data_IF_566874009441
#
_entry.id   IF_566874009441
#
_cell.length_a   1.000
_cell.length_b   1.000
_cell.length_c   1.000
_cell.angle_alpha   90.00
_cell.angle_beta   90.00
_cell.angle_gamma   90.00
#
_symmetry.space_group_name_H-M   'P 1'
#
loop_
_entity.id
_entity.type
_entity.pdbx_description
1 polymer ?
#
# COMPACT_ATOMS: atom_id res chain seq x y z
N UNK A 1 -32.85 -50.40 72.54
CA UNK A 1 -31.32 -50.11 71.83
C UNK A 1 -30.99 -49.25 70.47
N UNK A 2 -31.02 -48.35 70.59
CA UNK A 2 -31.61 -47.54 69.08
C UNK A 2 -29.98 -46.19 69.88
N UNK A 3 -29.01 -46.82 69.60
CA UNK A 3 -27.64 -45.68 69.18
C UNK A 3 -27.96 -45.27 68.44
N UNK A 4 -27.97 -43.87 68.22
CA UNK A 4 -28.24 -42.94 67.27
C UNK A 4 -26.78 -42.60 66.66
N UNK A 5 -26.20 -43.51 65.57
CA UNK A 5 -25.09 -43.19 64.93
C UNK A 5 -25.36 -42.07 64.54
N UNK A 6 -24.58 -40.62 65.01
CA UNK A 6 -24.05 -39.57 64.66
C UNK A 6 -23.35 -39.69 62.58
N UNK A 7 -23.89 -39.37 61.84
CA UNK A 7 -23.59 -39.22 60.50
C UNK A 7 -23.04 -38.48 60.03
N UNK A 8 -21.59 -38.58 60.23
CA UNK A 8 -20.22 -37.94 60.43
C UNK A 8 -20.08 -37.26 58.27
N UNK A 9 -21.05 -36.64 58.30
CA UNK A 9 -20.80 -35.40 56.89
C UNK A 9 -19.05 -35.04 57.12
N UNK A 10 -18.69 -35.65 56.10
CA UNK A 10 -17.48 -35.32 55.86
C UNK A 10 -17.76 -33.90 54.95
N UNK A 11 -17.04 -32.65 55.62
CA UNK A 11 -17.46 -31.52 54.87
C UNK A 11 -16.31 -31.64 53.24
N UNK A 12 -16.78 -32.39 51.91
CA UNK A 12 -16.90 -32.17 51.25
C UNK A 12 -17.04 -30.67 50.22
N UNK A 13 -16.37 -30.10 50.65
CA UNK A 13 -16.73 -29.00 49.39
C UNK A 13 -17.91 -29.06 48.56
N UNK A 14 -18.97 -28.24 48.72
CA UNK A 14 -20.27 -28.54 47.66
C UNK A 14 -20.19 -29.65 46.36
N UNK A 15 -20.65 -30.84 46.72
CA UNK A 15 -20.74 -31.93 45.55
C UNK A 15 -20.97 -31.22 44.14
N UNK A 16 -19.93 -31.35 43.71
CA UNK A 16 -20.09 -30.88 42.54
C UNK A 16 -20.96 -31.95 41.87
N UNK A 17 -21.39 -31.69 40.74
CA UNK A 17 -23.08 -32.53 39.92
C UNK A 17 -21.70 -33.40 39.24
N UNK A 18 -22.09 -34.83 39.16
CA UNK A 18 -21.52 -35.71 38.05
C UNK A 18 -21.13 -35.27 37.00
N UNK A 19 -21.82 -33.80 36.00
CA UNK A 19 -21.35 -34.15 35.12
C UNK A 19 -20.31 -32.52 35.56
N UNK A 20 -19.89 -32.39 36.50
CA UNK A 20 -18.79 -31.34 36.60
C UNK A 20 -17.82 -31.98 37.10
N UNK A 21 -17.82 -33.06 37.36
CA UNK A 21 -16.53 -34.40 37.88
C UNK A 21 -15.93 -34.81 36.38
N UNK A 22 -17.37 -35.43 35.51
CA UNK A 22 -17.03 -35.47 33.73
C UNK A 22 -16.57 -34.96 33.04
N UNK A 23 -16.56 -33.53 33.21
CA UNK A 23 -16.19 -32.66 32.13
C UNK A 23 -15.72 -31.49 33.27
N UNK A 24 -14.40 -31.77 32.68
CA UNK A 24 -13.53 -30.66 33.56
C UNK A 24 -13.07 -29.11 32.03
N UNK A 25 -13.48 -28.24 32.27
CA UNK A 25 -13.27 -27.28 31.45
C UNK A 25 -11.74 -26.50 31.66
N UNK A 26 -11.48 -26.77 30.69
CA UNK A 26 -9.75 -26.20 30.38
C UNK A 26 -9.91 -25.01 29.57
N UNK A 27 -9.46 -23.93 29.95
CA UNK A 27 -9.70 -22.90 29.62
C UNK A 27 -9.12 -22.46 28.54
N UNK A 28 -7.82 -23.13 28.35
CA UNK A 28 -6.76 -22.90 27.07
C UNK A 28 -6.92 -24.22 26.29
N UNK A 29 -7.51 -25.12 26.29
CA UNK A 29 -7.88 -26.08 25.38
C UNK A 29 -8.47 -25.79 24.41
N UNK A 30 -7.96 -25.73 23.37
CA UNK A 30 -8.18 -25.57 21.43
C UNK A 30 -8.25 -26.93 21.37
N UNK A 31 -9.17 -27.08 20.41
CA UNK A 31 -9.00 -27.88 19.64
C UNK A 31 -8.01 -28.25 18.75
N UNK A 32 -7.53 -29.70 19.00
CA UNK A 32 -6.44 -30.06 17.45
C UNK A 32 -6.41 -29.02 16.79
N UNK A 33 -5.43 -28.48 15.89
CA UNK A 33 -5.26 -27.62 14.84
C UNK A 33 -5.53 -28.42 13.75
N UNK A 34 -4.98 -29.88 13.21
CA UNK A 34 -5.69 -30.83 12.47
C UNK A 34 -7.20 -31.05 12.22
N UNK A 35 -7.35 -31.51 13.31
CA UNK A 35 -9.64 -31.25 13.45
C UNK A 35 -10.30 -30.22 13.49
N UNK A 36 -9.21 -28.90 13.93
CA UNK A 36 -9.77 -27.41 13.36
C UNK A 36 -10.34 -27.17 11.83
N UNK A 37 -8.74 -27.39 11.30
CA UNK A 37 -8.70 -27.46 10.02
C UNK A 37 -9.68 -28.41 8.76
N UNK A 38 -9.93 -29.91 9.56
CA UNK A 38 -10.63 -30.38 9.12
C UNK A 38 -12.23 -29.89 8.75
N UNK A 39 -12.84 -29.71 10.46
CA UNK A 39 -13.95 -29.22 10.51
C UNK A 39 -13.91 -27.38 9.64
N UNK A 40 -13.02 -26.97 9.61
CA UNK A 40 -13.40 -25.66 8.69
C UNK A 40 -13.46 -26.23 7.06
N UNK A 41 -12.62 -26.93 6.74
CA UNK A 41 -12.79 -26.89 5.34
C UNK A 41 -14.02 -28.12 5.12
N UNK A 42 -15.17 -28.81 5.73
CA UNK A 42 -15.93 -29.26 5.56
C UNK A 42 -16.75 -28.57 5.92
N UNK A 43 -17.21 -27.40 6.63
CA UNK A 43 -18.08 -25.85 6.52
C UNK A 43 -17.91 -25.00 5.55
N UNK A 44 -17.04 -25.05 4.40
CA UNK A 44 -16.75 -24.16 3.11
C UNK A 44 -17.84 -24.35 2.66
N UNK A 45 -18.69 -25.18 2.63
CA UNK A 45 -19.93 -25.58 1.45
C UNK A 45 -19.24 -25.79 -0.01
N UNK A 46 -20.06 -25.47 -0.55
CA UNK A 46 -20.14 -25.28 -2.51
C UNK A 46 -20.00 -24.07 -2.86
N UNK A 47 -19.46 -23.63 -3.79
CA UNK A 47 -18.54 -22.59 -4.07
C UNK A 47 -20.09 -22.20 -4.83
N UNK A 48 -20.67 -20.50 -4.31
CA UNK A 48 -21.66 -20.58 -4.97
C UNK A 48 -22.25 -19.97 -6.61
N UNK A 49 -20.82 -20.22 -7.46
CA UNK A 49 -20.60 -20.08 -8.62
C UNK A 49 -21.78 -21.36 -8.80
N UNK A 50 -21.37 -22.54 -8.38
CA UNK A 50 -22.50 -23.89 -9.20
C UNK A 50 -24.07 -23.52 -8.65
N UNK A 51 -24.13 -22.87 -7.95
CA UNK A 51 -25.32 -22.24 -7.14
C UNK A 51 -26.13 -21.51 -8.27
N UNK A 52 -25.14 -20.40 -8.52
CA UNK A 52 -26.01 -19.41 -9.29
C UNK A 52 -25.46 -18.87 -10.66
N UNK A 53 -24.78 -19.36 -11.25
CA UNK A 53 -24.16 -19.39 -12.57
C UNK A 53 -25.26 -20.22 -13.34
N UNK A 54 -25.77 -19.99 -14.31
CA UNK A 54 -26.97 -20.46 -15.23
C UNK A 54 -25.93 -20.94 -16.86
N UNK A 55 -25.90 -22.32 -17.02
CA UNK A 55 -25.20 -22.63 -18.36
C UNK A 55 -23.82 -22.53 -18.24
N UNK A 56 -23.27 -22.55 -16.90
CA UNK A 56 -21.96 -22.19 -16.69
C UNK A 56 -21.30 -21.21 -17.78
N UNK A 57 -21.55 -20.17 -17.60
CA UNK A 57 -21.41 -18.97 -17.94
C UNK A 57 -20.58 -18.00 -16.93
N UNK A 58 -19.12 -17.54 -17.74
CA UNK A 58 -18.45 -17.08 -16.94
C UNK A 58 -19.39 -15.95 -16.40
N UNK A 59 -18.87 -15.33 -14.95
CA UNK A 59 -19.38 -13.90 -14.84
C UNK A 59 -19.05 -12.68 -15.62
N UNK A 60 -17.91 -12.85 -16.48
CA UNK A 60 -17.67 -11.63 -17.28
C UNK A 60 -17.89 -11.83 -18.52
N UNK A 61 -18.69 -12.41 -19.05
CA UNK A 61 -19.28 -12.95 -19.99
C UNK A 61 -20.02 -11.57 -21.09
N UNK A 62 -20.87 -10.81 -19.99
CA UNK A 62 -21.65 -9.62 -20.52
C UNK A 62 -20.96 -8.18 -20.03
N UNK A 63 -19.92 -7.84 -20.10
CA UNK A 63 -19.10 -6.58 -19.97
C UNK A 63 -19.96 -5.67 -20.50
N UNK A 64 -20.50 -5.58 -21.36
CA UNK A 64 -20.94 -4.64 -22.65
C UNK A 64 -22.45 -3.98 -22.54
N UNK A 65 -22.74 -2.69 -22.21
CA UNK A 65 -24.07 -2.46 -22.06
C UNK A 65 -24.77 -2.48 -23.41
N UNK A 66 -26.11 -2.87 -23.76
CA UNK A 66 -27.07 -2.56 -25.08
C UNK A 66 -26.80 -0.91 -25.47
N UNK A 67 -26.58 -0.38 -24.51
CA UNK A 67 -26.19 1.26 -25.02
C UNK A 67 -25.10 1.37 -25.49
N UNK A 68 -24.01 1.00 -24.74
CA UNK A 68 -22.89 0.81 -24.96
C UNK A 68 -22.27 0.08 -26.81
N UNK A 69 -23.46 -0.80 -26.83
CA UNK A 69 -23.15 -1.45 -28.24
C UNK A 69 -23.66 -1.18 -28.96
N UNK A 70 -25.18 -0.04 -29.05
CA UNK A 70 -25.86 0.67 -30.07
C UNK A 70 -25.24 2.15 -30.22
N UNK A 71 -24.81 2.56 -29.35
CA UNK A 71 -24.85 4.42 -29.28
C UNK A 71 -23.30 4.29 -30.02
N UNK A 72 -22.46 3.76 -29.07
CA UNK A 72 -20.67 3.59 -28.71
C UNK A 72 -19.91 2.99 -29.97
N UNK A 73 -20.18 2.01 -30.29
CA UNK A 73 -19.45 0.83 -30.64
C UNK A 73 -19.83 0.73 -31.99
N UNK A 74 -21.03 0.68 -32.33
CA UNK A 74 -21.68 -0.20 -33.88
C UNK A 74 -22.28 1.27 -34.52
N UNK A 75 -22.68 2.51 -34.38
CA UNK A 75 -22.61 3.27 -34.84
C UNK A 75 -24.16 3.33 -35.60
N UNK A 76 -24.51 2.05 -34.99
CA UNK A 76 -26.00 1.63 -35.96
C UNK A 76 -27.37 2.64 -35.84
N UNK A 77 -27.25 3.90 -36.68
CA UNK A 77 -28.23 4.75 -36.73
C UNK A 77 -29.37 4.02 -37.21
N UNK A 78 -29.46 2.92 -37.70
CA UNK A 78 -30.99 2.46 -37.72
C UNK A 78 -31.38 2.07 -37.10
N UNK A 79 -32.93 1.79 -36.68
CA UNK A 79 -33.49 1.22 -35.82
C UNK A 79 -33.25 -0.63 -35.85
N UNK A 80 -33.18 -0.95 -34.65
CA UNK A 80 -33.45 -2.38 -35.29
C UNK A 80 -34.73 -3.27 -35.68
N UNK A 81 -34.35 -4.33 -36.65
CA UNK A 81 -35.76 -4.66 -37.56
C UNK A 81 -36.65 -5.27 -36.28
N UNK A 82 -37.96 -5.26 -36.55
CA UNK A 82 -38.56 -5.84 -35.95
C UNK A 82 -38.72 -7.62 -36.03
N UNK A 83 -39.14 -8.37 -34.77
CA UNK A 83 -39.26 -9.91 -34.24
C UNK A 83 -39.52 -10.26 -35.66
N UNK A 84 -39.67 -11.72 -36.15
CA UNK A 84 -39.55 -12.40 -36.92
C UNK A 84 -40.01 -13.74 -36.41
N UNK A 85 -41.28 -14.30 -36.74
CA UNK A 85 -41.70 -15.27 -36.40
C UNK A 85 -40.89 -16.46 -37.39
N UNK A 86 -40.55 -17.71 -36.33
CA UNK A 86 -40.07 -18.87 -37.38
C UNK A 86 -40.81 -20.04 -37.65
N UNK A 87 -41.19 -20.10 -38.34
CA UNK A 87 -42.54 -21.17 -38.68
C UNK A 87 -42.02 -22.52 -38.21
N UNK A 88 -40.48 -23.11 -38.23
CA UNK A 88 -39.65 -24.18 -37.61
C UNK A 88 -39.98 -24.21 -36.80
N UNK A 89 -39.58 -23.97 -35.61
CA UNK A 89 -39.75 -23.93 -34.43
C UNK A 89 -40.95 -23.62 -33.63
N UNK A 90 -42.09 -22.78 -33.97
CA UNK A 90 -42.58 -22.15 -33.86
C UNK A 90 -42.58 -21.14 -32.31
N UNK A 91 -41.72 -20.21 -32.94
CA UNK A 91 -41.41 -19.47 -31.91
C UNK A 91 -40.93 -18.13 -32.29
N UNK A 92 -41.01 -16.91 -32.36
CA UNK A 92 -40.18 -15.88 -32.21
C UNK A 92 -39.05 -15.73 -32.16
N UNK A 93 -38.47 -15.74 -33.22
CA UNK A 93 -36.71 -15.40 -34.07
C UNK A 93 -36.16 -14.62 -32.76
N UNK A 94 -35.33 -15.21 -32.22
CA UNK A 94 -34.33 -14.96 -31.05
C UNK A 94 -33.87 -13.18 -31.96
N UNK A 95 -34.15 -11.86 -30.99
CA UNK A 95 -33.23 -11.10 -30.97
C UNK A 95 -32.04 -10.36 -30.83
N UNK A 96 -31.04 -9.51 -31.75
CA UNK A 96 -29.73 -9.32 -31.04
C UNK A 96 -29.99 -9.30 -29.34
N UNK A 97 -30.44 -8.34 -29.29
CA UNK A 97 -30.68 -8.34 -27.95
C UNK A 97 -30.69 -9.64 -26.57
N UNK A 98 -31.02 -10.44 -27.14
CA UNK A 98 -30.83 -11.96 -26.53
C UNK A 98 -29.37 -12.30 -26.69
N UNK A 99 -28.92 -12.04 -27.60
CA UNK A 99 -27.82 -12.46 -27.82
C UNK A 99 -26.19 -10.94 -27.63
N UNK A 100 -26.22 -10.81 -26.25
CA UNK A 100 -25.34 -9.77 -25.85
C UNK A 100 -24.01 -9.92 -26.52
N UNK A 101 -23.81 -9.16 -26.67
CA UNK A 101 -22.28 -8.58 -27.33
C UNK A 101 -21.12 -9.50 -26.47
N UNK A 102 -20.09 -10.28 -26.69
CA UNK A 102 -19.08 -10.68 -25.23
C UNK A 102 -17.52 -9.77 -25.87
N UNK A 103 -17.71 -8.79 -25.99
CA UNK A 103 -16.55 -8.30 -26.33
C UNK A 103 -16.21 -7.83 -25.00
N UNK A 104 -14.81 -7.13 -25.04
CA UNK A 104 -14.47 -6.54 -23.73
C UNK A 104 -14.81 -5.12 -23.72
N UNK A 105 -15.33 -4.44 -22.21
CA UNK A 105 -15.58 -3.25 -21.92
C UNK A 105 -15.21 -2.56 -22.81
N UNK A 106 -16.04 -1.36 -22.79
CA UNK A 106 -15.29 0.05 -23.28
C UNK A 106 -15.20 0.93 -22.27
N UNK A 107 -13.66 0.88 -22.32
CA UNK A 107 -12.97 1.62 -20.79
C UNK A 107 -12.70 3.32 -20.87
N UNK A 108 -12.91 3.64 -22.03
CA UNK A 108 -12.41 5.26 -22.33
C UNK A 108 -11.21 5.69 -21.53
N UNK A 109 -9.98 4.85 -21.28
CA UNK A 109 -9.49 5.52 -20.69
C UNK A 109 -9.03 4.90 -19.11
N UNK A 110 -10.65 5.01 -18.55
CA UNK A 110 -10.89 4.60 -16.98
C UNK A 110 -9.74 3.74 -16.29
N UNK A 111 -9.29 2.81 -17.06
CA UNK A 111 -8.27 1.76 -16.17
C UNK A 111 -7.17 2.10 -16.63
N UNK A 112 -6.69 2.97 -17.29
CA UNK A 112 -5.38 3.71 -17.69
C UNK A 112 -5.23 4.96 -16.25
N UNK A 113 -6.38 5.27 -16.49
CA UNK A 113 -6.02 6.23 -15.35
C UNK A 113 -6.19 5.81 -14.31
N UNK A 114 -7.16 5.27 -13.44
CA UNK A 114 -7.28 4.35 -12.37
C UNK A 114 -5.83 3.61 -12.27
N UNK A 115 -5.30 3.06 -12.96
CA UNK A 115 -3.82 2.10 -12.75
C UNK A 115 -2.86 3.33 -12.52
N UNK A 116 -3.00 4.26 -13.21
CA UNK A 116 -1.91 5.71 -12.84
C UNK A 116 -1.92 6.21 -11.24
N UNK A 117 -3.68 6.62 -11.13
CA UNK A 117 -3.45 6.61 -9.74
C UNK A 117 -2.63 5.79 -8.43
N UNK A 118 -3.37 4.91 -8.55
CA UNK A 118 -2.93 3.79 -7.73
C UNK A 118 -1.27 3.26 -7.74
N UNK A 119 -0.46 3.83 -9.08
CA UNK A 119 0.85 3.31 -8.76
C UNK A 119 1.67 4.59 -7.65
N UNK A 120 0.65 5.91 -8.68
CA UNK A 120 1.40 6.92 -7.69
C UNK A 120 1.05 7.08 -6.20
N UNK A 121 -0.38 6.43 -6.09
CA UNK A 121 -0.35 6.31 -4.86
C UNK A 121 0.17 5.61 -3.55
N UNK A 122 0.69 4.53 -4.66
CA UNK A 122 1.49 3.82 -3.64
C UNK A 122 3.05 3.75 -3.27
N UNK A 123 3.38 4.65 -4.27
CA UNK A 123 5.04 5.78 -4.41
C UNK A 123 4.90 6.52 -3.27
N UNK A 124 3.59 7.26 -2.95
CA UNK A 124 3.92 8.40 -2.22
C UNK A 124 4.58 8.44 -0.55
N UNK A 125 5.63 8.59 -0.32
CA UNK A 125 5.89 8.77 0.94
C UNK A 125 4.96 9.54 2.11
N UNK A 126 4.22 8.93 3.03
CA UNK A 126 3.32 9.57 3.80
C UNK A 126 3.89 11.04 4.41
N UNK A 127 3.17 11.68 3.55
CA UNK A 127 3.45 13.29 3.83
C UNK A 127 1.74 14.11 4.34
N UNK A 128 2.23 14.88 5.33
CA UNK A 128 1.14 15.40 6.35
C UNK A 128 0.61 16.18 5.03
N UNK A 129 -0.86 17.06 4.77
CA UNK A 129 -1.28 17.96 3.97
C UNK A 129 -0.29 19.31 3.98
N UNK A 130 -0.32 19.82 5.20
CA UNK A 130 0.82 20.96 5.10
C UNK A 130 2.39 20.31 4.13
N UNK A 131 2.71 19.58 4.53
CA UNK A 131 4.06 19.07 3.66
C UNK A 131 4.01 18.98 2.36
N UNK A 132 2.82 18.17 2.15
CA UNK A 132 2.88 18.48 0.49
C UNK A 132 1.88 19.41 -0.18
N UNK A 133 1.75 20.23 0.21
CA UNK A 133 0.88 21.93 -0.26
C UNK A 133 1.76 22.92 -0.10
N UNK A 134 2.66 22.42 0.96
CA UNK A 134 3.94 24.00 1.33
C UNK A 134 4.74 23.68 0.28
N UNK A 135 5.24 24.23 -0.61
CA UNK A 135 6.39 24.33 -1.31
C UNK A 135 7.44 25.19 -0.62
N UNK A 136 8.68 24.52 -0.41
CA UNK A 136 9.57 25.12 0.31
C UNK A 136 10.60 26.31 -0.66
N UNK A 137 10.28 27.41 0.22
CA UNK A 137 11.34 28.18 -0.22
C UNK A 137 12.74 28.10 -1.07
N UNK A 138 13.56 28.48 -1.65
CA UNK A 138 14.71 28.80 -2.57
C UNK A 138 15.68 29.15 -1.20
N UNK A 139 16.67 28.54 -1.24
CA UNK A 139 17.88 28.99 0.17
C UNK A 139 18.30 30.38 0.02
N UNK A 140 17.93 30.49 -1.11
CA UNK A 140 18.09 32.33 -1.37
C UNK A 140 17.26 33.71 -0.36
N UNK A 141 16.25 32.62 -0.63
CA UNK A 141 14.77 33.13 0.98
C UNK A 141 14.98 33.44 2.30
N UNK A 142 16.18 32.78 2.36
CA UNK A 142 16.80 32.18 3.96
C UNK A 142 17.84 33.43 4.40
N UNK A 143 17.85 33.91 5.13
CA UNK A 143 18.99 35.08 5.23
C UNK A 143 20.33 33.85 5.65
N UNK A 144 21.37 34.43 4.87
CA UNK A 144 22.32 34.11 5.15
C UNK A 144 23.05 34.18 6.43
N UNK A 145 23.23 33.09 6.96
CA UNK A 145 23.69 33.56 8.58
C UNK A 145 25.20 33.82 8.60
N UNK A 146 24.89 34.84 9.37
CA UNK A 146 26.33 35.81 9.24
C UNK A 146 26.91 35.25 10.46
N UNK A 147 28.36 34.65 10.23
CA UNK A 147 29.17 34.11 11.21
C UNK A 147 29.86 35.22 12.14
N UNK A 148 29.57 35.47 13.15
CA UNK A 148 30.01 36.61 14.11
C UNK A 148 31.58 36.50 13.96
N UNK A 149 32.23 35.12 13.37
CA UNK A 149 33.54 35.81 13.38
C UNK A 149 34.35 35.56 12.04
N UNK A 150 35.16 36.23 11.51
CA UNK A 150 36.11 35.60 10.56
C UNK A 150 36.52 34.04 9.61
N UNK A 151 35.64 33.70 8.69
CA UNK A 151 35.71 32.31 8.79
C UNK A 151 37.20 32.10 8.84
N UNK A 152 37.67 30.93 9.48
CA UNK A 152 39.15 30.71 9.50
C UNK A 152 40.02 30.74 7.78
N UNK A 153 39.40 30.64 6.77
CA UNK A 153 40.23 30.14 5.76
C UNK A 153 40.86 31.77 5.64
N UNK A 154 40.00 33.37 6.16
CA UNK A 154 40.77 34.81 6.46
C UNK A 154 41.71 34.91 7.19
N UNK A 155 42.04 33.89 8.54
CA UNK A 155 43.07 33.90 9.72
C UNK A 155 44.14 33.99 8.81
N UNK A 156 44.92 35.05 9.48
CA UNK A 156 46.55 35.42 9.29
C UNK A 156 47.27 34.06 9.80
N UNK A 157 46.92 33.44 10.82
CA UNK A 157 47.56 32.16 11.35
C UNK A 157 47.27 30.97 10.61
N UNK A 158 47.05 31.04 9.18
CA UNK A 158 47.06 29.93 8.66
C UNK A 158 48.57 29.93 7.24
N UNK A 159 48.79 30.84 7.16
CA UNK A 159 50.31 31.88 6.16
C UNK A 159 51.27 30.70 6.54
N UNK A 160 51.55 30.05 5.28
CA UNK A 160 53.16 28.99 6.17
C UNK A 160 54.14 29.47 6.13
N UNK A 161 54.33 31.19 6.13
CA UNK A 161 55.42 32.15 6.22
C UNK A 161 55.07 31.99 8.53
N UNK A 162 54.21 32.42 8.21
CA UNK A 162 53.89 32.55 9.70
C UNK A 162 53.92 31.24 10.83
N UNK A 163 53.76 30.06 10.41
CA UNK A 163 54.47 28.90 10.98
C UNK A 163 56.00 28.78 10.29
N UNK A 164 56.32 29.27 10.37
CA UNK A 164 58.15 28.95 10.28
C UNK A 164 59.05 29.08 11.18
N UNK A 165 58.64 29.66 12.46
CA UNK A 165 59.33 30.63 13.46
C UNK A 165 60.12 29.28 14.66
N UNK A 166 61.16 29.03 14.30
CA UNK A 166 62.02 27.73 15.11
C UNK A 166 63.34 28.90 15.33
N UNK A 167 63.63 29.59 14.99
CA UNK A 167 64.96 30.72 15.40
C UNK A 167 65.05 32.30 14.61
N UNK A 168 64.96 33.06 15.23
CA UNK A 168 65.30 34.20 15.13
C UNK A 168 64.70 35.40 15.65
N UNK A 169 64.59 36.12 16.11
CA UNK A 169 64.61 37.03 17.53
C UNK A 169 63.12 37.97 17.20
N UNK A 170 62.73 38.08 15.77
CA UNK A 170 61.73 38.45 15.43
C UNK A 170 59.55 38.21 16.09
N UNK A 171 59.57 37.34 17.11
CA UNK A 171 58.54 36.45 17.56
C UNK A 171 57.26 37.44 17.40
N UNK A 172 57.17 38.55 17.76
CA UNK A 172 56.04 39.52 17.68
C UNK A 172 55.45 40.13 16.33
N UNK A 173 56.35 39.55 15.34
CA UNK A 173 55.54 40.77 13.88
C UNK A 173 54.89 39.68 13.08
N UNK A 174 53.32 39.55 13.29
CA UNK A 174 52.35 38.69 12.90
C UNK A 174 52.66 39.49 11.44
N UNK A 175 53.21 38.97 9.79
CA UNK A 175 53.40 39.83 8.68
C UNK A 175 51.61 39.61 8.17
N UNK A 176 50.96 40.66 7.98
CA UNK A 176 49.90 40.72 7.47
C UNK A 176 50.08 41.14 5.73
N UNK A 177 49.56 39.61 5.37
CA UNK A 177 49.12 39.12 4.22
C UNK A 177 48.11 39.17 3.60
N UNK A 178 47.62 40.09 2.41
CA UNK A 178 46.22 39.84 2.04
C UNK A 178 46.28 38.45 1.98
N UNK A 179 44.98 38.13 2.00
CA UNK A 179 44.28 36.54 1.93
C UNK A 179 44.63 36.39 0.37
N UNK A 180 45.04 35.09 -0.59
CA UNK A 180 45.33 34.98 -1.82
C UNK A 180 44.01 34.87 -2.03
N UNK A 181 43.67 35.51 -3.12
CA UNK A 181 42.42 35.35 -3.85
C UNK A 181 41.87 34.03 -3.61
N UNK A 182 40.35 34.46 -3.40
CA UNK A 182 39.74 33.35 -2.45
C UNK A 182 39.87 31.98 -3.14
N UNK A 183 40.20 30.61 -2.94
CA UNK A 183 40.50 29.40 -3.75
C UNK A 183 38.99 29.21 -4.24
N UNK A 184 38.29 30.06 -5.36
CA UNK A 184 37.06 29.64 -5.31
C UNK A 184 36.26 28.40 -5.04
N UNK A 185 35.89 28.28 -4.47
CA UNK A 185 35.11 26.80 -3.79
C UNK A 185 34.96 25.53 -5.43
N UNK A 186 35.62 25.04 -4.90
CA UNK A 186 35.83 23.84 -5.88
C UNK A 186 34.69 23.23 -5.87
N UNK A 187 33.97 23.22 -7.04
CA UNK A 187 32.29 22.66 -7.87
C UNK A 187 32.72 21.32 -7.19
N UNK A 188 32.56 20.59 -6.60
CA UNK A 188 32.38 19.21 -6.82
C UNK A 188 32.29 18.65 -8.11
N UNK A 189 33.38 18.55 -9.11
CA UNK A 189 32.89 17.79 -10.02
C UNK A 189 33.60 16.46 -10.42
N UNK A 190 33.35 15.60 -9.21
CA UNK A 190 33.81 14.32 -9.28
C UNK A 190 32.96 13.25 -10.47
N UNK A 191 33.81 13.37 -11.84
CA UNK A 191 33.16 13.02 -13.01
C UNK A 191 33.22 11.08 -12.63
N UNK A 192 32.00 10.77 -13.04
CA UNK A 192 31.16 9.61 -13.33
C UNK A 192 31.21 8.99 -15.00
N UNK A 193 32.94 8.55 -15.32
CA UNK A 193 32.98 7.98 -16.25
C UNK A 193 33.51 6.63 -16.21
N UNK A 194 33.03 5.36 -17.06
CA UNK A 194 33.54 4.39 -18.03
C UNK A 194 33.55 3.30 -16.90
N UNK A 195 33.15 2.15 -16.90
CA UNK A 195 33.36 1.29 -17.10
C UNK A 195 32.98 0.00 -18.01
N UNK A 196 33.77 -0.58 -18.84
CA UNK A 196 33.53 -1.81 -19.83
C UNK A 196 32.46 -2.86 -19.64
#
# INVERSE_FOLDING_TARGET
MEDRAEFIRSNLTASKSCYEKDFVHFADSKPDRIQRRYFLKRMEGLPGHHLLSHHGESSSRHLVSQYDDHYIRRGNSTLPPLRSWEGNSLTWAPEKSDFPSTDPPTNFGLLQEKQKFWKDHNSEELRSVYTASYRQPPTSAFMTPRYGVAPRVLSSTIHQPNNTNKALDFKCQAYLQVPDKPVGATSNNLITEVTS
#
